data_IF_393597804195
#
_entry.id   IF_393597804195
#
_cell.length_a   1.000
_cell.length_b   1.000
_cell.length_c   1.000
_cell.angle_alpha   90.00
_cell.angle_beta   90.00
_cell.angle_gamma   90.00
#
_symmetry.space_group_name_H-M   'P 1'
#
loop_
_entity.id
_entity.type
_entity.pdbx_description
1 polymer ?
#
# COMPACT_ATOMS: atom_id res chain seq x y z
N UNK A 1 1.96 -1.95 0.10
CA UNK A 1 1.11 -2.55 0.35
C UNK A 1 1.62 -4.09 1.24
N UNK A 2 0.59 -3.77 2.27
CA UNK A 2 1.40 -5.17 3.31
C UNK A 2 0.12 -6.12 3.45
N UNK A 3 0.52 -7.21 3.00
CA UNK A 3 -0.41 -8.40 2.57
C UNK A 3 -0.52 -8.98 4.45
N UNK A 4 0.19 -8.73 5.09
CA UNK A 4 -0.31 -9.12 6.61
C UNK A 4 -0.83 -8.26 7.13
N UNK A 5 -0.85 -7.13 7.14
CA UNK A 5 -1.90 -6.10 7.56
C UNK A 5 -3.30 -6.45 6.80
N UNK A 6 -3.46 -6.72 5.88
CA UNK A 6 -4.67 -6.93 4.91
C UNK A 6 -5.58 -8.35 5.65
N UNK A 7 -4.35 -9.40 6.19
CA UNK A 7 -4.54 -10.84 6.67
C UNK A 7 -5.03 -10.47 8.15
N UNK A 8 -4.36 -9.55 9.14
CA UNK A 8 -4.70 -9.20 9.94
C UNK A 8 -6.14 -8.48 10.73
N UNK A 9 -6.62 -7.58 9.72
CA UNK A 9 -7.81 -7.12 9.58
C UNK A 9 -8.99 -8.03 9.04
N UNK A 10 -8.62 -9.30 7.95
CA UNK A 10 -9.50 -10.00 7.58
C UNK A 10 -9.85 -10.98 9.21
N UNK A 11 -9.04 -11.29 9.83
CA UNK A 11 -8.78 -11.99 11.34
C UNK A 11 -9.35 -10.63 12.61
N UNK A 12 -10.25 -9.66 11.85
CA UNK A 12 -10.67 -8.35 12.87
C UNK A 12 -9.70 -8.69 13.81
N UNK A 13 -8.33 -8.03 13.06
CA UNK A 13 -7.38 -7.14 14.63
C UNK A 13 -6.69 -5.79 13.90
N UNK A 14 -6.80 -4.96 15.37
CA UNK A 14 -6.28 -3.51 14.12
C UNK A 14 -4.57 -4.15 14.14
N UNK A 15 -4.46 -2.62 13.20
CA UNK A 15 -3.05 -2.65 12.49
C UNK A 15 -2.35 -1.52 13.26
N UNK A 16 -1.21 -1.81 13.16
CA UNK A 16 0.08 -1.08 13.99
C UNK A 16 0.82 -0.86 12.59
N UNK A 17 1.00 -0.06 11.65
CA UNK A 17 1.96 0.21 10.51
C UNK A 17 2.77 1.73 10.24
N UNK A 18 3.70 1.58 9.48
CA UNK A 18 4.06 3.00 9.34
C UNK A 18 3.42 2.98 8.64
N UNK A 19 2.85 4.95 7.78
CA UNK A 19 2.84 6.21 7.06
C UNK A 19 3.54 6.18 6.16
N UNK A 20 3.27 4.96 5.04
CA UNK A 20 4.32 5.08 3.53
C UNK A 20 4.13 4.18 3.16
N UNK A 21 4.04 4.42 1.75
CA UNK A 21 3.84 3.64 0.20
C UNK A 21 2.24 3.02 0.85
N UNK A 22 1.58 1.86 0.12
CA UNK A 22 0.42 1.27 0.02
C UNK A 22 -0.11 1.14 1.20
N UNK A 23 0.61 0.93 2.48
CA UNK A 23 -0.09 0.65 4.14
C UNK A 23 -1.02 2.26 4.08
N UNK A 24 -0.34 3.02 3.60
CA UNK A 24 -1.76 4.27 4.07
C UNK A 24 -3.09 4.32 2.97
N UNK A 25 -3.22 3.45 2.30
CA UNK A 25 -4.38 3.26 2.30
C UNK A 25 -5.23 2.33 3.05
N UNK A 26 -4.72 1.54 3.78
CA UNK A 26 -4.88 0.07 4.40
C UNK A 26 -5.37 0.96 5.36
N UNK A 27 -4.57 1.98 5.79
CA UNK A 27 -5.75 3.11 7.08
C UNK A 27 -6.18 3.82 6.75
N UNK A 28 -6.77 4.06 5.72
CA UNK A 28 -8.21 4.95 5.28
C UNK A 28 -7.78 5.94 5.93
N UNK A 29 -6.76 6.73 5.45
CA UNK A 29 -6.50 8.34 5.87
C UNK A 29 -7.99 9.19 5.19
N UNK A 30 -8.56 10.24 5.70
CA UNK A 30 -9.44 11.27 5.36
C UNK A 30 -8.92 12.84 5.44
N UNK A 31 -9.86 13.67 4.59
CA UNK A 31 -9.77 14.36 4.67
C UNK A 31 -10.88 14.99 5.71
N UNK A 32 -10.69 16.78 5.87
CA UNK A 32 -11.74 17.52 6.48
C UNK A 32 -13.19 17.01 6.70
N UNK A 33 -13.50 16.53 5.21
CA UNK A 33 -14.66 16.02 5.33
C UNK A 33 -15.10 14.61 5.34
N UNK A 34 -14.10 14.02 5.87
CA UNK A 34 -14.27 12.41 6.07
C UNK A 34 -14.39 11.64 4.78
N UNK A 35 -13.53 12.22 3.85
CA UNK A 35 -13.26 11.36 2.45
C UNK A 35 -12.18 10.79 2.36
N UNK A 36 -12.12 9.98 1.83
CA UNK A 36 -10.86 8.72 1.97
C UNK A 36 -9.81 9.52 1.20
N UNK A 37 -8.50 9.64 1.71
CA UNK A 37 -7.76 10.30 0.64
C UNK A 37 -6.83 9.26 -0.10
N UNK A 38 -7.22 8.82 -0.97
CA UNK A 38 -6.48 7.94 -2.00
C UNK A 38 -5.02 8.69 -2.82
N UNK A 39 -4.10 8.23 -2.77
CA UNK A 39 -2.63 8.48 -2.96
C UNK A 39 -2.42 8.61 -4.42
N UNK A 40 -2.39 10.01 -5.05
CA UNK A 40 -2.44 10.04 -6.66
C UNK A 40 -0.37 10.26 -6.75
N UNK A 41 -0.44 11.15 -8.10
CA UNK A 41 0.67 11.36 -8.31
C UNK A 41 1.48 12.77 -8.01
N UNK A 42 -0.07 13.77 -7.53
CA UNK A 42 -0.14 14.90 -6.71
C UNK A 42 0.71 14.67 -5.25
N UNK A 43 0.04 13.83 -4.87
CA UNK A 43 -0.01 13.27 -3.43
C UNK A 43 0.50 11.89 -3.35
N UNK A 44 1.11 11.12 -3.29
CA UNK A 44 2.44 10.15 -3.10
C UNK A 44 2.62 9.82 -1.60
N UNK A 45 2.59 10.73 -0.78
CA UNK A 45 2.62 9.68 0.78
C UNK A 45 1.81 10.78 1.84
N UNK A 46 1.33 10.55 2.80
CA UNK A 46 1.56 11.40 3.94
C UNK A 46 1.89 11.36 5.13
N UNK A 47 3.50 10.69 4.91
CA UNK A 47 4.48 10.84 5.56
C UNK A 47 4.67 12.01 6.37
N UNK A 48 4.63 12.78 6.04
CA UNK A 48 4.26 14.04 7.17
C UNK A 48 3.42 14.54 7.38
N UNK A 49 2.37 13.83 7.39
CA UNK A 49 1.03 14.01 8.72
C UNK A 49 -0.16 15.22 8.18
N UNK A 50 0.00 15.32 6.83
CA UNK A 50 -1.24 16.28 6.38
C UNK A 50 -2.72 16.09 6.87
N UNK A 51 -3.23 14.48 7.02
CA UNK A 51 -3.66 14.21 7.37
C UNK A 51 -3.83 13.02 8.52
N UNK A 52 -4.60 13.65 9.78
CA UNK A 52 -4.62 12.54 11.13
C UNK A 52 -5.83 12.16 11.54
N UNK A 53 -6.88 12.44 10.73
CA UNK A 53 -8.08 11.26 11.01
C UNK A 53 -7.43 9.65 9.87
N UNK A 54 -8.38 9.55 10.54
CA UNK A 54 -7.76 7.37 9.45
C UNK A 54 -8.79 6.79 10.59
N UNK A 55 -9.22 5.46 9.91
CA UNK A 55 -9.76 4.17 10.04
C UNK A 55 -9.62 4.13 11.52
N UNK A 56 -10.65 3.84 12.20
CA UNK A 56 -10.87 3.08 13.38
C UNK A 56 -9.65 2.13 14.06
N UNK A 57 -9.73 0.68 13.11
CA UNK A 57 -8.37 -0.23 13.41
C UNK A 57 -7.33 -0.02 13.37
N UNK A 58 -7.01 1.62 12.35
CA UNK A 58 -5.15 1.63 12.25
C UNK A 58 -4.97 2.96 13.49
N UNK A 59 -3.22 2.28 13.16
CA UNK A 59 -2.66 3.04 14.80
C UNK A 59 -1.74 2.86 13.84
N UNK A 60 -1.85 4.45 13.03
CA UNK A 60 -0.31 5.18 12.50
C UNK A 60 0.73 5.42 13.03
N UNK A 61 2.09 4.71 12.37
CA UNK A 61 3.63 4.80 13.38
C UNK A 61 3.98 5.91 12.19
N UNK A 62 4.22 7.64 12.27
CA UNK A 62 4.83 8.30 11.54
C UNK A 62 6.33 8.45 11.35
N UNK A 63 6.93 8.39 10.15
CA UNK A 63 8.17 8.26 10.02
C UNK A 63 8.61 9.89 10.63
N UNK A 64 9.60 9.61 11.60
CA UNK A 64 10.47 11.11 12.03
C UNK A 64 11.91 11.47 11.08
N UNK A 65 12.53 10.26 10.76
CA UNK A 65 13.66 10.19 9.87
C UNK A 65 13.74 9.77 8.27
N UNK A 66 14.58 10.14 7.56
CA UNK A 66 15.31 9.60 6.08
C UNK A 66 16.01 9.17 6.01
N UNK A 67 16.63 7.59 5.76
CA UNK A 67 17.78 6.79 5.35
C UNK A 67 17.83 6.91 3.87
N UNK A 68 19.30 6.92 3.71
CA UNK A 68 19.20 7.05 2.10
C UNK A 68 19.90 5.40 2.10
N UNK A 69 19.35 4.32 1.31
CA UNK A 69 19.57 3.14 1.05
C UNK A 69 19.58 2.48 -0.38
N UNK A 70 20.72 1.99 -0.49
CA UNK A 70 20.90 1.02 -1.84
C UNK A 70 22.40 0.56 -2.20
N UNK A 71 22.68 -0.07 -2.89
CA UNK A 71 23.87 -0.44 -2.88
C UNK A 71 24.64 -0.29 -4.70
N UNK A 72 25.49 -0.24 -5.78
CA UNK A 72 25.86 -0.50 -6.70
C UNK A 72 25.75 -1.87 -7.14
N UNK A 73 24.67 -2.50 -8.24
CA UNK A 73 23.57 -1.84 -9.38
C UNK A 73 22.42 -1.23 -8.58
N UNK A 74 22.27 -1.11 -7.30
CA UNK A 74 20.86 -1.11 -7.02
C UNK A 74 20.60 0.68 -7.08
N UNK A 75 19.33 1.66 -7.67
CA UNK A 75 19.66 2.77 -7.29
C UNK A 75 19.31 2.85 -5.95
N UNK A 76 19.79 4.27 -5.47
CA UNK A 76 19.76 4.69 -3.90
C UNK A 76 18.53 5.43 -4.07
N UNK A 77 18.05 5.19 -2.93
CA UNK A 77 15.92 5.05 -2.77
C UNK A 77 16.36 5.84 -0.99
N UNK A 78 15.17 6.50 -0.11
CA UNK A 78 15.00 7.16 0.46
C UNK A 78 14.27 6.44 1.07
N UNK A 79 14.86 6.01 2.28
CA UNK A 79 13.46 4.99 2.65
C UNK A 79 13.21 5.68 4.62
N UNK A 80 12.12 5.92 4.64
CA UNK A 80 11.24 5.85 5.61
C UNK A 80 11.51 5.18 6.95
N UNK A 81 12.05 6.38 8.02
CA UNK A 81 12.09 5.83 9.78
C UNK A 81 11.21 6.05 10.75
N UNK A 82 11.28 5.01 11.33
CA UNK A 82 10.11 5.53 12.64
C UNK A 82 11.06 5.21 13.87
N UNK A 83 10.45 6.22 14.77
CA UNK A 83 11.06 5.79 16.28
C UNK A 83 10.29 4.59 16.82
N UNK A 84 11.03 3.66 17.68
CA UNK A 84 10.82 2.92 18.74
C UNK A 84 9.50 2.98 19.43
N UNK A 85 10.07 4.60 20.35
CA UNK A 85 9.12 4.77 21.05
C UNK A 85 8.12 4.52 20.13
N UNK A 86 7.71 5.20 19.39
CA UNK A 86 6.08 5.55 18.66
C UNK A 86 5.71 4.23 18.44
N UNK A 87 6.30 3.11 18.00
CA UNK A 87 5.89 2.20 17.84
C UNK A 87 5.50 1.82 19.14
N UNK A 88 6.07 1.82 20.16
CA UNK A 88 5.77 0.94 21.32
C UNK A 88 4.25 2.21 21.96
N UNK A 89 4.61 3.33 22.22
CA UNK A 89 3.36 3.95 21.98
C UNK A 89 1.80 3.25 21.81
N UNK A 90 2.33 3.34 19.99
CA UNK A 90 1.22 2.67 19.57
C UNK A 90 0.14 1.42 20.28
N UNK A 91 1.41 -0.02 20.51
CA UNK A 91 1.41 -1.05 21.00
C UNK A 91 0.68 -1.01 22.47
N UNK A 92 0.82 -0.02 23.46
CA UNK A 92 0.79 0.75 24.46
C UNK A 92 -0.70 1.04 24.56
N UNK A 93 -1.39 2.00 23.64
CA UNK A 93 -2.63 2.37 22.94
C UNK A 93 -3.31 1.03 23.07
N UNK A 94 -3.62 -0.02 22.15
CA UNK A 94 -4.04 -1.00 21.69
C UNK A 94 -3.72 -1.84 22.96
N UNK A 95 -3.17 -1.82 23.68
CA UNK A 95 -3.24 -2.86 24.97
C UNK A 95 -4.06 -2.19 26.20
N UNK A 96 -4.23 -1.10 26.26
CA UNK A 96 -4.82 -0.02 27.02
C UNK A 96 -6.42 -0.42 26.83
N UNK A 97 -6.51 -0.01 25.55
CA UNK A 97 -8.00 -0.42 25.03
C UNK A 97 -8.51 -1.87 25.29
N UNK A 98 -7.59 -2.70 24.97
CA UNK A 98 -8.23 -4.08 25.22
C UNK A 98 -8.25 -4.36 26.58
N UNK A 99 -7.31 -3.77 27.41
CA UNK A 99 -7.71 -4.56 29.17
C UNK A 99 -8.46 -3.37 29.94
N UNK A 100 -8.85 -2.19 29.21
CA UNK A 100 -9.88 -1.33 29.57
C UNK A 100 -9.55 -0.79 30.95
N UNK A 101 -7.99 -0.28 30.73
CA UNK A 101 -6.94 0.20 31.85
C UNK A 101 -6.50 1.81 30.69
N UNK A 102 -6.21 2.63 31.88
CA UNK A 102 -5.60 4.53 31.36
C UNK A 102 -4.57 3.77 31.14
N UNK A 103 -3.76 4.66 29.99
CA UNK A 103 -2.61 4.55 29.51
C UNK A 103 -1.82 5.46 30.52
N UNK A 104 -0.97 4.69 30.95
CA UNK A 104 -0.15 5.58 32.26
C UNK A 104 0.86 6.26 31.00
N UNK A 105 0.96 6.79 30.26
CA UNK A 105 1.36 7.52 29.09
C UNK A 105 1.15 8.00 28.18
N UNK A 106 0.30 9.47 28.47
CA UNK A 106 -0.58 9.57 27.21
C UNK A 106 -2.38 9.04 27.21
N UNK A 107 -2.59 10.61 26.61
CA UNK A 107 -4.40 10.51 27.31
C UNK A 107 -5.27 9.68 25.91
N UNK A 108 -5.89 8.70 26.35
CA UNK A 108 -6.91 7.97 25.45
C UNK A 108 -7.41 9.14 24.93
N UNK A 109 -7.09 9.41 23.72
CA UNK A 109 -8.39 10.59 22.71
C UNK A 109 -9.50 9.38 22.66
N UNK A 110 -9.23 8.06 22.48
CA UNK A 110 -9.75 7.34 21.69
C UNK A 110 -11.01 6.74 22.55
N UNK A 111 -12.69 6.99 22.15
CA UNK A 111 -13.79 6.54 22.66
C UNK A 111 -14.03 5.03 22.53
N UNK A 112 -13.94 4.24 21.37
CA UNK A 112 -13.99 3.25 20.69
C UNK A 112 -13.47 2.12 21.66
N UNK A 113 -14.28 1.09 21.85
CA UNK A 113 -14.00 -0.52 22.36
C UNK A 113 -13.05 -0.94 21.74
N UNK A 114 -11.81 -2.18 22.34
CA UNK A 114 -11.43 -3.08 21.06
C UNK A 114 -12.25 -4.08 20.12
N UNK A 115 -13.77 -4.42 20.73
CA UNK A 115 -14.33 -4.87 20.32
C UNK A 115 -14.92 -4.09 18.77
N UNK A 116 -15.68 -2.85 18.83
CA UNK A 116 -15.48 -2.00 18.03
C UNK A 116 -14.67 -1.45 16.81
N UNK A 117 -13.33 -1.75 17.66
CA UNK A 117 -11.87 -1.51 16.48
C UNK A 117 -12.14 -2.65 15.60
N UNK A 118 -11.91 -3.88 16.20
CA UNK A 118 -11.83 -5.52 15.69
C UNK A 118 -12.84 -5.16 14.37
N UNK A 119 -14.29 -4.80 14.87
CA UNK A 119 -14.87 -5.19 14.06
C UNK A 119 -14.75 -3.73 12.86
N UNK A 120 -14.65 -2.59 13.28
CA UNK A 120 -14.41 -1.45 11.79
C UNK A 120 -13.22 -2.58 11.10
N UNK A 121 -12.31 -2.95 11.47
CA UNK A 121 -10.94 -3.16 10.41
C UNK A 121 -11.49 -4.35 9.73
N UNK A 122 -12.66 -5.73 10.10
CA UNK A 122 -13.27 -6.75 9.29
C UNK A 122 -13.82 -5.86 8.11
N UNK A 123 -15.33 -4.68 8.76
CA UNK A 123 -15.89 -4.20 7.51
C UNK A 123 -15.37 -3.47 6.93
N UNK A 124 -14.31 -2.79 7.22
CA UNK A 124 -13.25 -2.16 5.85
C UNK A 124 -12.95 -3.07 5.16
N UNK A 125 -11.80 -4.03 5.49
CA UNK A 125 -11.25 -4.81 4.43
C UNK A 125 -12.34 -5.77 3.71
N UNK A 126 -13.17 -5.73 4.00
CA UNK A 126 -14.36 -6.66 3.63
C UNK A 126 -15.20 -5.97 2.41
N UNK A 127 -14.78 -4.23 2.87
CA UNK A 127 -15.83 -3.76 1.95
C UNK A 127 -15.39 -3.49 0.78
N UNK A 128 -16.71 -2.93 -0.26
CA UNK A 128 -16.75 -2.77 -1.42
C UNK A 128 -15.38 -1.25 -1.89
N UNK A 129 -15.51 -0.43 -0.90
CA UNK A 129 -15.08 0.54 -0.40
C UNK A 129 -13.71 0.44 -1.03
N UNK A 130 -12.83 -0.63 -0.14
CA UNK A 130 -11.55 -1.08 0.20
C UNK A 130 -10.79 -1.63 -0.89
N UNK A 131 -11.45 -2.41 -1.72
CA UNK A 131 -11.42 -3.08 -3.23
C UNK A 131 -9.89 -4.19 -2.41
N UNK A 132 -9.92 -4.58 -1.35
CA UNK A 132 -8.69 -5.17 -0.63
C UNK A 132 -9.27 -6.95 -0.76
N UNK A 133 -10.70 -7.35 -1.08
CA UNK A 133 -11.08 -8.64 -1.11
C UNK A 133 -10.67 -9.69 -2.18
N UNK A 134 -9.94 -10.48 -2.32
CA UNK A 134 -9.48 -11.56 -3.11
C UNK A 134 -10.54 -10.94 -4.80
N UNK A 135 -11.51 -11.13 -4.22
CA UNK A 135 -13.17 -10.75 -5.42
C UNK A 135 -12.84 -9.71 -6.17
N UNK A 136 -12.32 -8.43 -5.80
CA UNK A 136 -12.36 -7.07 -6.03
C UNK A 136 -10.85 -7.51 -6.68
N UNK A 137 -9.81 -8.03 -6.43
CA UNK A 137 -8.55 -8.15 -6.71
C UNK A 137 -8.53 -8.46 -8.42
N UNK A 138 -9.62 -9.96 -8.44
CA UNK A 138 -9.70 -10.72 -9.69
C UNK A 138 -10.76 -9.78 -10.65
N UNK A 139 -11.62 -8.99 -10.38
CA UNK A 139 -12.28 -8.30 -11.13
C UNK A 139 -11.46 -7.20 -11.93
N UNK A 140 -10.78 -6.42 -11.20
CA UNK A 140 -9.52 -5.26 -11.78
C UNK A 140 -8.83 -6.04 -12.41
N UNK A 141 -8.20 -7.53 -12.17
CA UNK A 141 -7.39 -7.71 -13.23
C UNK A 141 -7.86 -8.15 -14.45
N UNK A 142 -9.17 -8.83 -14.52
CA UNK A 142 -10.15 -9.20 -15.57
C UNK A 142 -10.68 -7.78 -16.82
N UNK A 143 -10.62 -7.23 -15.73
CA UNK A 143 -10.87 -5.60 -16.86
C UNK A 143 -10.22 -5.05 -17.22
N UNK A 144 -8.73 -5.02 -16.38
CA UNK A 144 -7.53 -4.53 -16.79
C UNK A 144 -6.70 -4.84 -18.46
N UNK A 145 -7.23 -6.46 -18.05
CA UNK A 145 -6.69 -7.04 -19.43
C UNK A 145 -7.95 -6.89 -20.76
N UNK A 146 -8.96 -7.22 -20.18
CA UNK A 146 -10.43 -6.94 -21.14
C UNK A 146 -9.64 -5.51 -21.77
N UNK A 147 -9.74 -4.39 -21.48
CA UNK A 147 -8.84 -2.99 -21.64
C UNK A 147 -8.13 -2.77 -22.30
N UNK A 148 -7.26 -4.10 -21.46
CA UNK A 148 -5.58 -3.64 -22.40
C UNK A 148 -5.90 -4.46 -23.80
N UNK A 149 -6.81 -5.66 -23.96
CA UNK A 149 -6.33 -6.22 -25.00
C UNK A 149 -7.34 -5.57 -26.26
N UNK A 150 -8.58 -4.37 -25.75
CA UNK A 150 -9.42 -4.24 -26.66
C UNK A 150 -8.41 -2.76 -27.40
N UNK A 151 -7.47 -2.46 -26.55
CA UNK A 151 -7.19 -1.25 -26.95
C UNK A 151 -5.29 -0.95 -27.51
N UNK A 152 -4.74 -2.25 -26.73
CA UNK A 152 -3.26 -2.71 -27.42
C UNK A 152 -2.83 -2.92 -28.98
N UNK A 153 -1.91 -1.95 -29.29
CA UNK A 153 -1.72 -2.11 -30.48
C UNK A 153 -0.35 -2.83 -30.33
N UNK A 154 0.51 -3.88 -31.09
CA UNK A 154 1.68 -3.82 -31.06
C UNK A 154 2.44 -2.36 -31.64
N UNK A 155 3.63 -2.69 -30.25
CA UNK A 155 4.26 -1.34 -31.02
C UNK A 155 5.65 -1.48 -32.43
N UNK A 156 5.47 -2.92 -32.18
CA UNK A 156 6.96 -3.06 -33.36
C UNK A 156 5.50 -4.54 -34.23
N UNK A 157 6.01 -4.97 -35.60
CA UNK A 157 5.09 -5.66 -36.19
C UNK A 157 6.14 -6.58 -36.57
N UNK A 158 6.13 -7.66 -36.34
CA UNK A 158 7.31 -8.62 -36.94
C UNK A 158 6.53 -9.58 -37.66
N UNK A 159 7.46 -9.83 -39.09
CA UNK A 159 7.13 -10.53 -40.24
C UNK A 159 7.86 -12.22 -39.93
N UNK A 160 7.71 -13.10 -40.01
CA UNK A 160 8.45 -14.42 -39.89
C UNK A 160 8.67 -14.91 -41.33
N UNK A 161 9.86 -14.11 -41.41
CA UNK A 161 10.56 -14.82 -42.57
C UNK A 161 10.88 -16.61 -42.27
N UNK A 162 10.90 -17.51 -43.21
CA UNK A 162 11.57 -18.60 -42.62
C UNK A 162 12.79 -18.80 -43.07
N UNK A 163 13.89 -19.08 -42.67
CA UNK A 163 15.13 -19.15 -42.56
C UNK A 163 15.57 -19.49 -43.85
N UNK A 164 14.99 -20.90 -45.10
CA UNK A 164 15.61 -21.02 -46.30
C UNK A 164 15.13 -19.87 -46.65
N UNK A 165 14.61 -18.81 -46.84
CA UNK A 165 14.61 -17.53 -47.55
C UNK A 165 15.52 -16.82 -47.34
N UNK A 166 16.81 -16.91 -46.47
CA UNK A 166 17.87 -16.06 -46.20
C UNK A 166 18.65 -16.13 -46.86
N UNK A 167 19.25 -15.39 -48.13
CA UNK A 167 20.48 -16.15 -48.58
C UNK A 167 21.72 -15.25 -47.66
N UNK A 168 21.66 -14.67 -46.65
CA UNK A 168 22.82 -14.46 -46.24
C UNK A 168 22.92 -14.29 -44.71
N UNK A 169 23.74 -14.60 -43.73
CA UNK A 169 23.72 -15.08 -42.49
C UNK A 169 23.27 -13.82 -41.58
N UNK A 170 22.28 -14.37 -40.93
CA UNK A 170 21.53 -13.08 -40.22
C UNK A 170 22.78 -12.79 -38.88
N UNK A 171 23.51 -11.32 -39.22
CA UNK A 171 24.34 -10.73 -38.06
C UNK A 171 23.39 -10.24 -36.96
N UNK A 172 23.78 -10.76 -35.79
CA UNK A 172 22.70 -10.63 -34.77
C UNK A 172 23.60 -9.22 -34.30
N UNK A 173 23.25 -8.21 -34.44
CA UNK A 173 23.30 -6.57 -33.36
C UNK A 173 22.76 -6.48 -32.50
N UNK A 174 23.25 -6.65 -31.05
CA UNK A 174 23.07 -6.86 -30.16
C UNK A 174 22.82 -5.09 -29.32
N UNK A 175 23.47 -4.30 -30.36
CA UNK A 175 22.37 -2.94 -30.11
C UNK A 175 21.53 -2.54 -30.93
N UNK A 176 20.92 -3.22 -31.73
CA UNK A 176 19.63 -3.07 -32.04
C UNK A 176 18.53 -3.16 -30.63
N UNK A 177 19.10 -2.20 -29.93
CA UNK A 177 17.51 -2.01 -28.87
C UNK A 177 16.78 -1.19 -29.88
N UNK A 178 15.59 -1.50 -29.98
CA UNK A 178 14.43 -1.08 -30.31
C UNK A 178 14.49 0.25 -29.75
N UNK A 179 13.98 1.77 -30.66
CA UNK A 179 14.22 2.98 -30.23
C UNK A 179 12.74 3.08 -29.99
#
# INVERSE_FOLDING_TARGET
WGLSLTEAMMAGKPIIATVTGGMQDQMRFEDENGKWVKFTEEFGSNHRGKYKKHGKWAFPVFPNNHSLVGSIPTPYIYDDRVSTDDIASQIQEIYAIKTNQVAEYGSHTRLETYEEICKAAYEWVTSDESMMSARWMSKNIIEGIEETLEKWTPRYSYELIPVETLNQPIHYNPYLIAK
#
